data_IF_997019591294
#
_entry.id   IF_997019591294
#
_cell.length_a   1.000
_cell.length_b   1.000
_cell.length_c   1.000
_cell.angle_alpha   90.00
_cell.angle_beta   90.00
_cell.angle_gamma   90.00
#
_symmetry.space_group_name_H-M   'P 1'
#
loop_
_entity.id
_entity.type
_entity.pdbx_description
1 polymer ?
#
# COMPACT_ATOMS: atom_id res chain seq x y z
N UNK A 1 -16.78 14.93 -17.93
CA UNK A 1 -15.79 14.91 -18.47
C UNK A 1 -14.95 14.31 -16.76
N UNK A 2 -14.75 13.28 -17.54
CA UNK A 2 -13.55 12.92 -16.53
C UNK A 2 -12.00 12.94 -16.28
N UNK A 3 -11.06 13.28 -15.37
CA UNK A 3 -10.25 13.22 -15.41
C UNK A 3 -9.19 11.66 -15.26
N UNK A 4 -8.23 11.87 -16.47
CA UNK A 4 -7.61 10.49 -16.80
C UNK A 4 -6.01 10.12 -17.46
N UNK A 5 -5.36 9.34 -16.50
CA UNK A 5 -4.00 8.93 -16.69
C UNK A 5 -3.16 7.82 -17.14
N UNK A 6 -2.64 7.60 -18.49
CA UNK A 6 -2.03 6.77 -18.99
C UNK A 6 -0.64 6.58 -19.38
N UNK A 7 -0.06 5.39 -19.88
CA UNK A 7 1.56 5.48 -19.99
C UNK A 7 1.10 5.62 -21.57
N UNK A 8 2.15 5.97 -22.39
CA UNK A 8 2.45 5.21 -24.17
C UNK A 8 3.85 5.01 -24.01
N UNK A 9 4.27 3.56 -24.30
CA UNK A 9 5.32 3.71 -24.71
C UNK A 9 5.11 3.91 -26.81
N UNK A 10 6.13 5.01 -27.37
CA UNK A 10 6.25 5.38 -27.94
C UNK A 10 7.61 5.06 -28.61
N UNK A 11 7.96 4.70 -30.24
CA UNK A 11 8.99 4.72 -31.24
C UNK A 11 9.53 6.06 -30.79
N UNK A 12 11.10 6.25 -30.85
CA UNK A 12 12.33 7.40 -30.84
C UNK A 12 12.12 7.90 -31.89
N UNK A 13 10.87 8.51 -32.56
CA UNK A 13 10.82 8.27 -34.05
C UNK A 13 10.45 10.09 -34.30
N UNK A 14 10.41 11.19 -35.06
CA UNK A 14 10.29 12.22 -35.40
C UNK A 14 8.47 12.33 -35.91
N UNK A 15 7.82 12.60 -34.74
CA UNK A 15 6.25 12.66 -34.78
C UNK A 15 5.47 11.71 -34.07
N UNK A 16 6.45 10.72 -33.07
CA UNK A 16 5.51 9.62 -32.52
C UNK A 16 4.65 10.48 -31.77
N UNK A 17 5.52 11.78 -30.47
CA UNK A 17 4.14 12.31 -30.11
C UNK A 17 2.83 12.86 -30.45
N UNK A 18 3.44 13.72 -31.76
CA UNK A 18 2.50 14.03 -32.43
C UNK A 18 1.15 12.94 -32.83
N UNK A 19 1.64 11.90 -33.32
CA UNK A 19 0.51 10.70 -33.22
C UNK A 19 -0.55 10.54 -32.34
N UNK A 20 0.46 10.23 -31.24
CA UNK A 20 -0.44 10.45 -29.97
C UNK A 20 -1.47 11.77 -29.95
N UNK A 21 -0.44 12.74 -29.91
CA UNK A 21 -1.44 13.57 -29.55
C UNK A 21 -2.53 14.05 -30.46
N UNK A 22 -2.40 13.69 -31.91
CA UNK A 22 -3.71 13.50 -32.99
C UNK A 22 -4.89 12.71 -32.52
N UNK A 23 -4.18 11.34 -31.85
CA UNK A 23 -5.43 10.38 -31.57
C UNK A 23 -6.52 10.97 -30.36
N UNK A 24 -5.58 10.97 -29.30
CA UNK A 24 -5.91 12.44 -28.15
C UNK A 24 -6.99 13.65 -28.50
N UNK A 25 -6.94 14.41 -29.45
CA UNK A 25 -7.52 15.59 -30.07
C UNK A 25 -8.87 14.69 -31.03
N UNK A 26 -8.39 13.32 -31.66
CA UNK A 26 -9.75 12.92 -32.25
C UNK A 26 -10.78 12.97 -31.45
N UNK A 27 -10.67 12.44 -30.44
CA UNK A 27 -11.38 12.02 -29.43
C UNK A 27 -11.68 13.32 -28.11
N UNK A 28 -11.30 14.44 -29.03
CA UNK A 28 -11.75 15.52 -28.07
C UNK A 28 -11.51 15.80 -26.86
N UNK A 29 -9.96 14.62 -26.51
CA UNK A 29 -9.83 14.68 -25.08
C UNK A 29 -8.74 16.22 -25.01
N UNK A 30 -8.71 16.28 -24.07
CA UNK A 30 -7.76 17.75 -23.50
C UNK A 30 -6.78 17.37 -22.50
N UNK A 31 -5.53 17.65 -23.05
CA UNK A 31 -4.06 16.88 -22.30
C UNK A 31 -3.78 18.21 -21.46
N UNK A 32 -4.06 17.56 -19.94
CA UNK A 32 -4.21 18.94 -18.66
C UNK A 32 -2.46 18.63 -18.74
N UNK A 33 -1.68 17.29 -18.46
CA UNK A 33 -0.38 17.79 -18.29
C UNK A 33 0.15 16.47 -19.41
N UNK A 34 1.73 16.43 -19.87
CA UNK A 34 2.60 15.44 -20.57
C UNK A 34 3.59 15.71 -19.86
N UNK A 35 4.32 14.18 -19.46
CA UNK A 35 5.45 13.86 -19.09
C UNK A 35 6.58 13.19 -19.97
N UNK A 36 7.18 14.20 -20.79
CA UNK A 36 8.20 13.59 -21.53
C UNK A 36 9.51 13.68 -21.42
N UNK A 37 10.47 12.92 -21.21
CA UNK A 37 12.29 13.37 -21.13
C UNK A 37 12.43 12.09 -21.88
N UNK A 38 13.10 12.63 -23.27
CA UNK A 38 13.59 11.55 -24.36
C UNK A 38 15.29 11.79 -23.09
N UNK A 39 16.07 12.40 -22.86
CA UNK A 39 17.55 11.88 -22.67
C UNK A 39 17.30 11.01 -21.24
N UNK A 40 16.22 10.31 -21.23
CA UNK A 40 16.18 9.75 -19.74
C UNK A 40 15.54 7.95 -20.32
N UNK A 41 14.56 8.25 -20.79
CA UNK A 41 13.75 7.65 -21.73
C UNK A 41 12.92 8.04 -22.68
N UNK A 42 13.20 7.81 -23.97
CA UNK A 42 12.86 7.72 -25.24
C UNK A 42 11.48 7.71 -25.89
N UNK A 43 11.21 6.43 -24.96
CA UNK A 43 9.89 5.68 -25.10
C UNK A 43 8.91 5.85 -24.60
N UNK A 44 9.19 6.51 -23.49
CA UNK A 44 7.73 6.55 -21.68
C UNK A 44 7.28 7.92 -21.86
N UNK A 45 6.02 8.27 -22.54
CA UNK A 45 5.06 9.39 -22.03
C UNK A 45 4.06 9.24 -21.39
N UNK A 46 3.98 10.13 -20.41
CA UNK A 46 3.04 10.26 -19.51
C UNK A 46 2.23 11.05 -19.84
N UNK A 47 0.56 10.59 -20.16
CA UNK A 47 -0.27 12.08 -20.50
C UNK A 47 -1.75 11.67 -19.22
N UNK A 48 -2.02 13.01 -18.77
CA UNK A 48 -3.09 13.10 -18.07
C UNK A 48 -3.83 14.51 -19.19
N UNK A 49 -4.97 13.79 -18.92
CA UNK A 49 -5.98 14.75 -20.06
C UNK A 49 -7.44 14.36 -19.30
N UNK A 50 -8.22 15.57 -19.83
CA UNK A 50 -9.84 14.98 -19.38
C UNK A 50 -10.52 14.70 -20.76
N UNK A 51 -11.44 13.86 -20.81
CA UNK A 51 -12.45 13.15 -21.59
C UNK A 51 -13.95 12.91 -21.16
N UNK A 52 -14.56 12.36 -22.21
CA UNK A 52 -16.13 11.34 -21.16
C UNK A 52 -14.93 9.84 -21.83
N UNK A 53 -15.94 9.20 -20.64
CA UNK A 53 -15.68 7.35 -20.01
C UNK A 53 -15.35 7.26 -22.06
N UNK A 54 -16.59 7.18 -22.35
CA UNK A 54 -16.57 6.55 -23.88
C UNK A 54 -15.62 6.91 -24.83
N UNK A 55 -15.59 8.04 -24.77
CA UNK A 55 -13.64 9.11 -25.60
C UNK A 55 -12.73 8.33 -25.04
N UNK A 56 -12.56 7.97 -24.10
CA UNK A 56 -11.82 7.70 -23.61
C UNK A 56 -11.39 6.48 -23.59
N UNK A 57 -12.19 4.64 -23.93
CA UNK A 57 -12.16 4.11 -24.28
C UNK A 57 -11.79 3.94 -25.55
N UNK A 58 -12.28 4.19 -26.60
CA UNK A 58 -11.75 4.65 -28.20
C UNK A 58 -10.39 5.05 -28.09
N UNK A 59 -9.96 6.73 -27.42
CA UNK A 59 -8.98 6.79 -27.47
C UNK A 59 -7.77 5.98 -27.24
N UNK A 60 -8.40 5.09 -25.87
CA UNK A 60 -7.14 3.81 -25.45
C UNK A 60 -7.18 2.87 -26.43
N UNK A 61 -7.80 2.50 -27.27
CA UNK A 61 -8.03 1.42 -28.42
C UNK A 61 -7.54 1.86 -29.70
N UNK A 62 -7.18 2.90 -30.02
CA UNK A 62 -6.83 3.63 -31.28
C UNK A 62 -5.38 3.09 -30.83
N UNK A 63 -4.73 4.23 -29.44
CA UNK A 63 -3.21 3.85 -29.42
C UNK A 63 -2.75 2.42 -28.91
N UNK A 64 -3.31 1.56 -28.75
CA UNK A 64 -3.23 0.21 -28.40
C UNK A 64 -3.14 -0.46 -29.72
N UNK A 65 -4.12 0.31 -30.90
CA UNK A 65 -3.99 -0.49 -32.50
C UNK A 65 -2.50 -0.04 -32.68
N UNK A 66 -2.11 1.29 -32.55
CA UNK A 66 -0.41 1.50 -33.20
C UNK A 66 0.22 0.95 -31.97
N UNK A 67 0.49 0.53 -31.39
CA UNK A 67 1.26 -0.06 -30.30
C UNK A 67 1.89 0.65 -29.56
N UNK A 68 1.23 1.88 -28.94
CA UNK A 68 1.67 3.01 -27.98
C UNK A 68 1.27 2.68 -26.63
N UNK A 69 -0.20 2.36 -26.21
CA UNK A 69 -0.68 1.66 -25.39
C UNK A 69 0.13 0.47 -24.87
N UNK A 70 0.55 0.74 -23.61
CA UNK A 70 1.20 -0.62 -23.00
C UNK A 70 0.20 -0.92 -21.98
N UNK A 71 0.23 -2.58 -22.01
CA UNK A 71 -0.76 -3.00 -20.70
C UNK A 71 -0.14 -3.88 -19.58
N UNK A 72 1.28 -3.87 -20.25
CA UNK A 72 2.24 -4.41 -19.30
C UNK A 72 3.49 -3.62 -18.82
N UNK A 73 4.06 -3.45 -17.53
CA UNK A 73 5.61 -2.99 -17.57
C UNK A 73 6.04 -3.93 -17.73
N UNK A 74 6.70 -3.75 -19.20
CA UNK A 74 7.77 -4.09 -19.66
C UNK A 74 9.24 -2.73 -19.13
N UNK A 75 9.88 -2.58 -17.98
CA UNK A 75 9.94 -0.91 -18.07
C UNK A 75 11.67 -1.49 -18.51
N UNK A 76 12.94 -0.87 -19.33
CA UNK A 76 13.75 -0.76 -19.43
C UNK A 76 14.74 0.05 -18.44
N UNK A 77 15.32 -1.22 -17.24
CA UNK A 77 16.23 -0.90 -16.49
C UNK A 77 17.14 0.28 -16.98
N UNK A 78 17.28 1.39 -15.84
CA UNK A 78 18.48 2.06 -16.44
C UNK A 78 19.33 2.27 -15.40
N UNK A 79 20.89 2.45 -15.79
CA UNK A 79 22.00 2.09 -15.06
C UNK A 79 23.25 3.11 -15.17
N UNK A 80 23.06 4.29 -13.86
CA UNK A 80 24.05 5.51 -14.26
C UNK A 80 25.32 5.09 -13.28
N UNK A 81 26.53 5.28 -13.86
CA UNK A 81 27.67 4.80 -12.98
C UNK A 81 28.72 5.68 -13.35
N UNK A 82 30.08 6.01 -13.18
CA UNK A 82 31.06 6.42 -13.67
C UNK A 82 32.00 5.11 -13.08
N UNK A 83 32.69 4.85 -14.56
CA UNK A 83 33.35 4.24 -14.80
C UNK A 83 34.91 5.18 -14.93
N UNK A 84 36.28 4.54 -14.61
CA UNK A 84 37.03 4.81 -14.54
C UNK A 84 38.75 4.04 -15.70
N UNK A 85 38.50 4.56 -16.37
CA UNK A 85 38.90 3.99 -17.94
C UNK A 85 40.78 4.65 -18.12
N UNK A 86 41.42 4.16 -18.03
CA UNK A 86 42.56 3.87 -18.62
C UNK A 86 43.51 5.11 -20.07
N UNK A 87 43.53 6.32 -19.61
CA UNK A 87 43.84 7.31 -20.10
C UNK A 87 44.38 7.01 -21.79
N UNK A 88 44.07 6.12 -22.66
CA UNK A 88 44.79 4.89 -23.47
C UNK A 88 44.17 4.89 -24.72
N UNK A 89 44.74 5.01 -26.09
CA UNK A 89 43.78 4.52 -26.85
C UNK A 89 42.98 3.22 -26.79
N UNK A 90 41.43 3.35 -27.74
CA UNK A 90 40.74 1.94 -27.22
C UNK A 90 40.88 2.08 -25.96
N UNK A 91 40.68 2.34 -24.95
CA UNK A 91 40.32 2.04 -23.40
C UNK A 91 38.92 1.82 -23.45
N UNK A 92 38.10 3.53 -24.50
CA UNK A 92 36.52 3.21 -24.10
C UNK A 92 35.92 2.38 -25.21
N UNK A 93 36.47 1.63 -26.56
CA UNK A 93 36.01 0.75 -27.36
C UNK A 93 36.43 -0.83 -26.27
N UNK A 94 37.05 -0.81 -25.39
CA UNK A 94 36.88 -2.19 -24.70
C UNK A 94 36.04 -2.32 -23.94
N UNK A 95 35.84 -0.91 -23.07
CA UNK A 95 34.45 -0.87 -22.14
C UNK A 95 33.28 -0.80 -22.63
N UNK A 96 33.22 0.06 -24.12
CA UNK A 96 31.86 -0.81 -24.83
C UNK A 96 31.27 -1.93 -25.08
N UNK A 97 32.24 -2.35 -25.51
CA UNK A 97 32.41 -3.93 -26.08
C UNK A 97 31.78 -4.65 -24.82
N UNK A 98 31.70 -4.46 -23.80
CA UNK A 98 30.73 -5.23 -22.53
C UNK A 98 29.66 -4.82 -22.61
N UNK A 99 28.86 -3.32 -23.39
CA UNK A 99 27.55 -2.60 -23.00
C UNK A 99 26.79 -3.48 -24.10
N UNK A 100 28.07 -3.51 -25.04
CA UNK A 100 27.27 -4.56 -26.75
C UNK A 100 26.85 -5.79 -26.23
N UNK A 101 27.80 -6.39 -25.53
CA UNK A 101 27.76 -7.85 -24.94
C UNK A 101 26.80 -7.92 -24.63
N UNK A 102 26.14 -6.75 -23.30
CA UNK A 102 24.72 -6.54 -22.58
C UNK A 102 23.73 -6.39 -22.97
N UNK A 103 23.66 -6.44 -24.39
CA UNK A 103 22.26 -5.64 -25.13
C UNK A 103 22.18 -4.33 -24.40
N UNK A 104 23.07 -3.48 -23.80
CA UNK A 104 22.71 -2.30 -23.19
C UNK A 104 22.69 -1.27 -24.00
N UNK A 105 21.91 -0.17 -24.35
CA UNK A 105 22.02 1.10 -25.20
C UNK A 105 22.38 1.53 -24.47
N UNK A 106 22.84 2.73 -24.83
CA UNK A 106 23.65 3.89 -24.41
C UNK A 106 23.11 5.05 -24.53
N UNK A 107 22.25 5.66 -23.02
CA UNK A 107 21.63 6.50 -23.06
C UNK A 107 22.43 8.12 -22.97
N UNK A 108 23.34 8.19 -22.15
CA UNK A 108 24.38 9.20 -22.19
C UNK A 108 25.92 8.88 -21.71
N UNK A 109 26.81 9.51 -22.06
CA UNK A 109 28.22 9.38 -22.46
C UNK A 109 28.88 10.45 -22.09
N UNK A 110 29.43 11.05 -20.66
CA UNK A 110 30.12 12.19 -20.56
C UNK A 110 31.41 12.09 -20.51
N UNK A 111 32.42 12.04 -20.90
CA UNK A 111 34.46 12.44 -20.60
C UNK A 111 34.63 13.40 -20.90
N UNK A 112 35.55 14.28 -20.28
CA UNK A 112 36.50 15.32 -20.36
C UNK A 112 37.92 15.00 -19.88
N UNK A 113 38.74 15.33 -21.07
CA UNK A 113 40.39 14.56 -20.91
C UNK A 113 41.22 15.69 -20.15
N UNK A 114 40.31 17.13 -20.01
CA UNK A 114 40.70 18.18 -19.15
C UNK A 114 39.69 18.39 -18.15
N UNK A 115 39.25 17.88 -17.99
CA UNK A 115 38.15 17.86 -16.55
C UNK A 115 39.25 17.37 -15.06
N UNK A 116 38.37 18.07 -14.01
CA UNK A 116 38.93 17.46 -12.77
C UNK A 116 39.43 16.07 -12.79
N UNK A 117 38.52 15.31 -13.35
CA UNK A 117 39.33 13.83 -13.05
C UNK A 117 39.12 12.92 -14.34
N UNK A 118 40.20 13.37 -15.11
CA UNK A 118 40.38 12.78 -16.82
C UNK A 118 40.20 11.25 -17.03
N UNK A 119 39.74 10.50 -15.85
CA UNK A 119 39.65 8.77 -16.49
C UNK A 119 38.43 9.03 -15.73
N UNK A 120 37.68 9.64 -15.49
CA UNK A 120 36.22 9.44 -15.13
C UNK A 120 35.50 9.26 -16.51
N UNK A 121 34.78 8.95 -16.81
CA UNK A 121 33.44 8.83 -17.96
C UNK A 121 32.45 7.98 -17.27
N UNK A 122 31.36 9.17 -17.25
CA UNK A 122 29.61 8.84 -16.64
C UNK A 122 29.22 8.30 -17.83
N UNK A 123 28.61 7.37 -17.25
CA UNK A 123 27.36 6.53 -18.59
C UNK A 123 26.08 6.36 -18.12
N UNK A 124 25.46 6.34 -18.87
CA UNK A 124 23.83 6.58 -18.53
C UNK A 124 23.74 4.80 -19.09
N UNK A 125 23.22 3.88 -18.57
CA UNK A 125 22.50 3.13 -19.91
C UNK A 125 21.22 2.40 -19.89
N UNK A 126 20.38 2.32 -20.78
CA UNK A 126 18.86 1.80 -20.71
C UNK A 126 19.28 0.41 -20.92
N UNK A 127 18.96 -0.67 -20.14
CA UNK A 127 18.68 -1.85 -20.22
C UNK A 127 17.30 -2.65 -20.41
N UNK A 128 16.88 -3.76 -21.23
CA UNK A 128 15.67 -4.29 -21.05
C UNK A 128 15.32 -4.92 -20.05
N UNK A 129 16.29 -5.46 -19.32
CA UNK A 129 15.81 -6.21 -18.01
C UNK A 129 16.67 -5.65 -16.91
N UNK A 130 16.40 -5.79 -15.81
CA UNK A 130 17.01 -5.42 -14.41
C UNK A 130 17.93 -6.65 -14.27
N UNK A 131 17.69 -7.90 -14.47
CA UNK A 131 19.19 -9.18 -14.92
C UNK A 131 20.42 -9.07 -15.79
N UNK A 132 19.83 -7.72 -16.97
CA UNK A 132 21.10 -7.56 -17.80
C UNK A 132 21.92 -6.60 -16.58
N UNK A 133 21.56 -5.69 -15.91
CA UNK A 133 22.58 -4.90 -15.16
C UNK A 133 23.35 -5.31 -14.35
N UNK A 134 22.88 -6.48 -13.48
CA UNK A 134 23.41 -7.45 -12.23
C UNK A 134 24.83 -7.96 -13.44
N UNK A 135 24.19 -8.17 -14.07
CA UNK A 135 25.58 -9.54 -15.67
C UNK A 135 26.50 -8.06 -16.22
N UNK A 136 25.59 -7.34 -16.22
CA UNK A 136 26.86 -6.39 -16.50
C UNK A 136 28.42 -5.29 -15.43
N UNK A 137 27.47 -4.99 -14.40
CA UNK A 137 28.10 -5.04 -13.39
C UNK A 137 29.17 -6.24 -12.63
N UNK A 138 28.45 -7.37 -12.66
CA UNK A 138 29.50 -8.39 -12.64
C UNK A 138 31.08 -8.35 -13.37
N UNK A 139 30.57 -7.97 -14.81
CA UNK A 139 31.03 -8.46 -15.77
C UNK A 139 32.20 -7.30 -15.68
N UNK A 140 32.03 -5.61 -15.38
CA UNK A 140 32.73 -5.01 -15.00
C UNK A 140 33.62 -4.76 -13.91
N UNK A 141 33.24 -5.05 -12.88
CA UNK A 141 33.81 -4.50 -11.48
C UNK A 141 35.44 -5.53 -11.22
N UNK A 142 35.64 -6.47 -11.71
CA UNK A 142 37.13 -6.84 -12.00
C UNK A 142 37.77 -6.14 -12.84
N UNK A 143 37.52 -5.73 -13.46
CA UNK A 143 37.96 -4.79 -14.48
C UNK A 143 38.26 -3.36 -14.68
N UNK A 144 37.36 -2.69 -13.61
CA UNK A 144 37.54 -1.16 -13.69
C UNK A 144 36.77 -0.57 -12.19
N UNK A 145 37.15 0.40 -11.64
CA UNK A 145 36.62 0.79 -11.02
C UNK A 145 35.81 1.68 -11.37
N UNK A 146 34.38 1.05 -10.44
CA UNK A 146 32.98 1.61 -11.02
C UNK A 146 32.41 2.01 -9.47
N UNK A 147 31.91 3.52 -9.92
CA UNK A 147 31.44 4.34 -8.69
C UNK A 147 29.66 4.40 -9.53
N UNK A 148 28.77 3.62 -8.70
CA UNK A 148 27.37 3.14 -9.09
C UNK A 148 27.02 4.73 -8.84
N UNK A 149 26.26 5.41 -9.64
CA UNK A 149 25.47 6.79 -8.87
C UNK A 149 23.91 6.31 -9.59
N UNK A 150 23.57 5.14 -8.48
CA UNK A 150 22.37 5.35 -7.81
C UNK A 150 21.78 6.46 -7.50
N UNK A 151 21.41 7.21 -8.60
CA UNK A 151 20.16 8.27 -7.77
C UNK A 151 20.85 9.70 -7.54
N UNK A 152 20.85 10.18 -8.22
CA UNK A 152 21.11 11.92 -8.03
C UNK A 152 21.90 11.99 -6.40
N UNK A 153 23.56 12.04 -6.05
CA UNK A 153 24.01 12.83 -5.63
C UNK A 153 24.27 14.07 -5.50
N UNK A 154 23.58 14.79 -7.24
CA UNK A 154 23.82 16.50 -7.04
C UNK A 154 23.06 17.19 -7.22
N UNK A 155 21.57 16.82 -6.18
CA UNK A 155 20.87 17.59 -6.15
C UNK A 155 19.99 18.35 -7.48
N UNK A 156 20.15 17.79 -8.56
CA UNK A 156 19.66 18.00 -10.02
C UNK A 156 18.53 16.91 -9.74
N UNK A 157 17.27 17.49 -10.11
CA UNK A 157 15.88 16.40 -9.96
C UNK A 157 15.98 15.56 -11.21
N UNK A 158 16.88 14.69 -11.48
CA UNK A 158 16.96 13.49 -12.24
C UNK A 158 15.69 13.03 -12.19
N UNK A 159 14.67 13.03 -13.23
CA UNK A 159 13.57 12.31 -13.26
C UNK A 159 12.82 11.78 -12.31
N UNK A 160 12.18 12.13 -11.70
CA UNK A 160 11.20 10.98 -10.94
C UNK A 160 10.51 9.88 -11.52
N UNK A 161 10.19 10.46 -13.24
CA UNK A 161 9.77 8.89 -13.88
C UNK A 161 10.81 7.56 -13.42
N UNK A 162 12.26 7.88 -13.39
CA UNK A 162 13.02 6.71 -13.57
C UNK A 162 12.54 6.18 -11.87
N UNK A 163 12.46 7.09 -11.42
CA UNK A 163 12.24 6.60 -9.72
C UNK A 163 11.16 5.80 -9.45
N UNK A 164 9.73 6.13 -10.44
CA UNK A 164 8.69 5.94 -9.80
C UNK A 164 8.16 4.54 -10.59
N UNK A 165 8.58 4.49 -12.03
CA UNK A 165 9.29 3.17 -12.70
C UNK A 165 9.85 2.09 -11.63
N UNK A 166 11.13 2.29 -11.16
CA UNK A 166 11.68 1.71 -10.39
C UNK A 166 10.92 1.14 -9.00
N UNK A 167 10.62 2.15 -8.54
CA UNK A 167 9.39 1.89 -7.64
C UNK A 167 8.15 1.00 -7.57
N UNK A 168 7.70 1.27 -8.60
CA UNK A 168 6.51 0.29 -9.44
C UNK A 168 6.99 -1.09 -9.56
N UNK A 169 8.14 -1.53 -10.30
CA UNK A 169 8.78 -2.56 -10.61
C UNK A 169 9.48 -3.49 -8.82
N UNK A 170 10.02 -2.74 -7.95
CA UNK A 170 9.91 -3.83 -6.31
C UNK A 170 8.63 -3.81 -6.08
N UNK A 171 7.62 -2.80 -6.13
CA UNK A 171 6.02 -2.91 -5.71
C UNK A 171 5.40 -4.03 -6.87
N UNK A 172 5.74 -4.54 -7.77
CA UNK A 172 5.26 -5.61 -8.32
C UNK A 172 4.83 -7.21 -7.36
N UNK A 173 6.34 -7.88 -7.38
CA UNK A 173 6.43 -8.83 -6.21
C UNK A 173 5.76 -8.91 -5.19
N UNK A 174 5.37 -7.49 -4.42
CA UNK A 174 4.66 -7.26 -3.26
C UNK A 174 2.95 -7.71 -3.46
N UNK A 175 2.37 -7.00 -4.66
CA UNK A 175 1.14 -6.60 -4.46
C UNK A 175 0.69 -8.12 -5.42
N UNK A 176 1.55 -8.91 -6.56
CA UNK A 176 1.28 -9.47 -7.27
C UNK A 176 1.49 -9.65 -9.10
N UNK A 177 1.75 -10.32 -9.55
CA UNK A 177 2.02 -10.47 -11.18
C UNK A 177 0.74 -9.73 -11.73
N UNK A 178 -0.21 -9.87 -11.39
CA UNK A 178 -1.47 -9.69 -12.04
C UNK A 178 -2.06 -8.36 -12.05
N UNK A 179 -0.91 -7.30 -11.01
CA UNK A 179 -1.67 -6.55 -10.64
C UNK A 179 -1.04 -4.84 -11.79
N UNK A 180 -1.16 -5.48 -12.84
CA UNK A 180 -0.70 -4.88 -13.99
C UNK A 180 -1.44 -3.35 -13.83
N UNK A 181 -2.58 -3.66 -13.53
CA UNK A 181 -3.66 -2.16 -14.21
C UNK A 181 -3.58 -0.98 -12.66
N UNK A 182 -3.36 -1.92 -11.85
CA UNK A 182 -3.24 -1.07 -10.65
C UNK A 182 -1.64 -0.34 -10.82
N UNK A 183 -0.52 -0.70 -10.83
CA UNK A 183 0.73 -0.85 -11.20
C UNK A 183 0.56 0.70 -11.94
N UNK A 184 -0.45 0.36 -13.28
CA UNK A 184 -0.42 1.35 -14.11
C UNK A 184 -1.14 2.72 -13.75
N UNK A 185 -2.34 2.58 -12.98
CA UNK A 185 -3.15 3.78 -12.17
C UNK A 185 -2.30 4.31 -11.51
N UNK A 186 -1.77 3.45 -10.76
CA UNK A 186 -0.59 3.75 -9.80
C UNK A 186 0.46 5.33 -10.36
N UNK A 187 1.24 4.93 -11.09
CA UNK A 187 2.02 5.37 -12.30
C UNK A 187 1.67 6.69 -12.65
N UNK A 188 0.75 6.40 -12.83
CA UNK A 188 -0.44 7.75 -13.38
C UNK A 188 -0.76 8.78 -12.54
N UNK A 189 -0.73 8.29 -11.37
CA UNK A 189 -1.87 9.44 -10.38
C UNK A 189 -0.22 9.89 -9.60
N UNK A 190 0.93 9.27 -10.02
CA UNK A 190 1.92 9.32 -8.99
C UNK A 190 2.47 10.63 -8.72
N UNK A 191 1.76 11.71 -10.13
CA UNK A 191 2.13 13.40 -10.15
C UNK A 191 1.52 14.08 -9.02
N UNK A 192 0.16 13.57 -8.95
CA UNK A 192 -0.50 13.92 -7.92
C UNK A 192 -0.61 13.62 -6.62
N UNK A 193 -0.05 12.31 -5.92
CA UNK A 193 0.58 11.61 -4.74
C UNK A 193 1.53 13.02 -4.68
N UNK A 194 2.58 13.19 -5.42
CA UNK A 194 3.57 13.94 -5.25
C UNK A 194 3.40 15.40 -4.63
N UNK A 195 2.13 15.99 -5.51
CA UNK A 195 1.87 17.26 -5.43
C UNK A 195 1.19 16.95 -3.92
N UNK A 196 0.36 16.03 -3.45
CA UNK A 196 -0.04 16.25 -2.11
C UNK A 196 1.32 15.88 -1.21
N UNK A 197 1.61 15.26 -1.34
CA UNK A 197 2.84 14.78 -0.28
C UNK A 197 3.83 16.53 0.03
N UNK A 198 4.26 17.43 -1.06
CA UNK A 198 4.59 18.33 -1.06
C UNK A 198 3.69 19.05 -0.27
N UNK A 199 3.00 19.36 -0.60
CA UNK A 199 2.09 20.72 0.03
C UNK A 199 1.64 20.16 1.37
N UNK A 200 1.92 19.36 2.21
CA UNK A 200 2.45 18.90 3.67
C UNK A 200 3.35 18.51 3.79
N UNK A 201 4.73 18.76 3.13
CA UNK A 201 6.15 19.28 3.74
C UNK A 201 6.77 17.43 3.90
N UNK A 202 5.99 16.53 3.29
CA UNK A 202 6.89 15.09 2.99
C UNK A 202 7.63 14.77 2.17
N UNK A 203 8.76 14.26 1.93
CA UNK A 203 9.49 13.64 1.17
C UNK A 203 9.02 12.50 0.23
N UNK A 204 8.67 12.50 -0.81
CA UNK A 204 7.59 11.50 -1.80
C UNK A 204 8.88 10.18 -1.82
N UNK A 205 10.05 10.36 -1.63
CA UNK A 205 11.23 9.74 -2.05
C UNK A 205 10.84 8.68 -0.54
N UNK A 206 11.16 9.29 0.69
CA UNK A 206 10.98 8.75 1.62
C UNK A 206 9.32 8.02 2.14
N UNK A 207 8.41 8.56 1.72
CA UNK A 207 7.03 7.50 1.32
C UNK A 207 6.97 6.65 0.88
N UNK A 208 7.51 6.74 -0.55
CA UNK A 208 7.85 5.35 -1.50
C UNK A 208 8.62 4.17 -0.54
N UNK A 209 9.49 4.85 -0.10
CA UNK A 209 10.53 3.46 0.64
C UNK A 209 9.58 2.97 1.88
N UNK A 210 8.78 3.58 2.55
CA UNK A 210 8.13 3.52 3.25
C UNK A 210 6.91 2.36 3.02
N UNK A 211 6.09 2.78 2.12
CA UNK A 211 5.25 1.99 1.02
C UNK A 211 5.77 0.29 1.27
N UNK A 212 7.15 0.44 0.22
CA UNK A 212 8.22 -1.09 0.21
C UNK A 212 8.15 -1.81 1.21
N UNK A 213 8.43 -0.91 2.68
CA UNK A 213 8.93 -1.20 4.05
C UNK A 213 7.78 -2.37 4.24
N UNK A 214 6.69 -1.41 4.05
CA UNK A 214 5.27 -2.08 4.54
C UNK A 214 5.13 -3.36 3.83
N UNK A 215 5.00 -3.44 3.00
CA UNK A 215 4.51 -4.92 2.32
C UNK A 215 5.59 -5.86 2.31
N UNK A 216 6.92 -5.15 2.10
CA UNK A 216 8.12 -6.24 2.56
C UNK A 216 7.96 -7.19 3.97
N UNK A 217 7.52 -6.52 4.72
CA UNK A 217 7.76 -6.56 6.18
C UNK A 217 5.89 -7.47 6.49
N UNK A 218 4.80 -7.55 5.97
CA UNK A 218 4.09 -7.82 5.96
C UNK A 218 4.08 -9.36 5.40
N UNK A 219 5.10 -9.60 4.32
CA UNK A 219 5.37 -10.61 3.51
C UNK A 219 6.46 -11.27 4.78
N UNK A 220 7.39 -10.77 5.30
CA UNK A 220 8.23 -11.33 6.13
C UNK A 220 8.02 -11.90 7.36
N UNK A 221 7.00 -11.48 7.56
CA UNK A 221 6.16 -11.90 8.72
C UNK A 221 5.40 -12.65 8.65
N UNK A 222 4.86 -13.49 7.53
CA UNK A 222 4.10 -14.63 7.18
C UNK A 222 4.53 -15.60 7.06
N UNK A 223 3.66 -16.75 6.95
CA UNK A 223 4.20 -18.26 7.47
C UNK A 223 5.44 -18.65 8.32
N UNK A 224 6.79 -18.60 7.98
CA UNK A 224 7.69 -18.88 8.80
C UNK A 224 8.47 -18.70 9.95
N UNK A 225 7.63 -16.99 9.53
CA UNK A 225 8.06 -15.61 10.06
C UNK A 225 7.20 -15.24 11.20
N UNK A 226 5.54 -16.05 10.59
CA UNK A 226 4.91 -15.36 12.00
C UNK A 226 5.37 -15.62 13.34
N UNK A 227 4.71 -14.65 13.86
CA UNK A 227 4.57 -14.78 15.81
C UNK A 227 3.60 -14.37 15.97
N UNK A 228 3.33 -14.60 17.47
CA UNK A 228 2.20 -13.68 17.81
C UNK A 228 2.32 -13.83 19.74
N UNK A 229 1.41 -12.72 20.02
CA UNK A 229 1.92 -12.72 21.85
C UNK A 229 -0.10 -13.04 22.28
N UNK A 230 0.74 -14.13 22.68
CA UNK A 230 -0.86 -14.79 23.19
C UNK A 230 -0.93 -14.32 24.98
N UNK A 231 -2.26 -14.23 24.98
CA UNK A 231 -2.99 -14.39 26.74
C UNK A 231 -3.74 -14.41 26.30
N UNK A 232 -3.89 -15.55 27.77
CA UNK A 232 -5.57 -16.19 28.09
C UNK A 232 -5.83 -15.56 29.36
N UNK A 233 -7.40 -15.07 29.61
CA UNK A 233 -7.85 -14.34 30.83
C UNK A 233 -9.13 -15.31 31.06
N UNK A 234 -9.31 -15.87 32.12
CA UNK A 234 -10.77 -16.67 32.36
C UNK A 234 -11.66 -15.60 32.76
N UNK A 235 -12.38 -15.10 32.06
CA UNK A 235 -13.77 -14.06 32.42
C UNK A 235 -14.80 -14.97 33.22
N UNK A 236 -15.07 -15.97 32.99
CA UNK A 236 -16.12 -16.87 33.61
C UNK A 236 -15.39 -18.50 33.95
N UNK A 237 -16.10 -18.62 34.82
CA UNK A 237 -16.26 -20.34 34.78
C UNK A 237 -16.13 -21.40 33.31
N UNK A 238 -16.95 -20.11 32.69
CA UNK A 238 -17.52 -21.16 31.28
C UNK A 238 -16.60 -20.10 30.07
N UNK A 239 -15.85 -19.44 30.11
CA UNK A 239 -15.46 -18.22 29.16
C UNK A 239 -14.33 -17.49 29.77
N UNK A 240 -13.35 -18.25 28.32
CA UNK A 240 -12.01 -17.77 28.35
C UNK A 240 -11.98 -16.46 27.33
N UNK A 241 -11.58 -15.29 27.68
CA UNK A 241 -10.77 -14.60 26.33
C UNK A 241 -9.55 -15.03 25.78
N UNK A 242 -9.08 -15.41 24.80
CA UNK A 242 -7.85 -14.94 24.51
C UNK A 242 -7.73 -14.11 23.21
N UNK A 243 -6.39 -12.86 23.88
CA UNK A 243 -6.16 -12.24 23.25
C UNK A 243 -4.69 -12.36 22.60
N UNK A 244 -4.93 -12.36 20.49
CA UNK A 244 -4.04 -12.55 20.07
C UNK A 244 -3.61 -11.62 19.52
N UNK A 245 -1.81 -11.20 19.65
CA UNK A 245 -1.59 -9.50 19.21
C UNK A 245 -0.63 -10.13 17.56
N UNK A 246 -0.80 -10.12 16.88
CA UNK A 246 -0.20 -10.48 15.63
C UNK A 246 0.93 -9.72 15.12
N UNK A 247 1.55 -10.18 14.24
CA UNK A 247 3.31 -9.19 14.03
C UNK A 247 3.26 -7.22 13.63
N UNK A 248 2.08 -7.51 12.50
CA UNK A 248 2.08 -5.99 12.05
C UNK A 248 0.71 -5.10 12.61
N UNK A 249 0.26 -5.28 13.71
CA UNK A 249 -0.86 -4.64 13.91
C UNK A 249 -1.89 -5.59 13.45
N UNK A 250 -3.61 -5.09 14.25
CA UNK A 250 -4.04 -5.74 14.48
C UNK A 250 -4.39 -7.02 15.59
N UNK A 251 -5.09 -6.74 16.80
CA UNK A 251 -5.59 -7.74 17.56
C UNK A 251 -6.67 -8.53 17.43
N UNK A 252 -6.56 -10.00 17.39
CA UNK A 252 -7.45 -10.91 17.30
C UNK A 252 -8.08 -11.12 18.90
N UNK A 253 -9.75 -11.22 19.33
CA UNK A 253 -10.03 -11.37 20.41
C UNK A 253 -10.76 -12.75 20.65
N UNK A 254 -10.43 -13.77 21.16
CA UNK A 254 -11.51 -14.84 20.94
C UNK A 254 -12.13 -15.40 22.04
N UNK A 255 -13.43 -15.24 22.65
CA UNK A 255 -13.73 -15.61 23.37
C UNK A 255 -14.68 -17.24 22.98
N UNK A 256 -13.75 -18.18 24.25
CA UNK A 256 -14.26 -19.48 23.93
C UNK A 256 -15.35 -19.87 24.52
N UNK A 257 -16.49 -20.42 24.35
CA UNK A 257 -17.33 -21.07 25.47
C UNK A 257 -17.30 -22.57 25.46
N UNK A 258 -17.88 -23.42 26.19
CA UNK A 258 -17.77 -25.03 25.78
C UNK A 258 -18.55 -25.14 24.29
N UNK A 259 -19.38 -24.01 24.00
CA UNK A 259 -20.38 -24.93 22.83
C UNK A 259 -20.41 -23.40 21.71
N UNK A 260 -19.65 -22.47 21.77
CA UNK A 260 -19.81 -21.34 20.89
C UNK A 260 -18.33 -20.83 21.05
N UNK A 261 -17.56 -20.24 19.41
CA UNK A 261 -16.20 -19.32 19.68
C UNK A 261 -17.33 -17.89 18.94
N UNK A 262 -16.95 -16.56 19.60
CA UNK A 262 -16.96 -15.68 19.12
C UNK A 262 -15.79 -14.86 18.90
N UNK A 263 -15.44 -14.21 18.00
CA UNK A 263 -13.86 -13.83 17.12
C UNK A 263 -14.23 -12.06 17.22
N UNK A 264 -13.87 -11.41 17.83
CA UNK A 264 -13.19 -10.04 17.27
C UNK A 264 -12.15 -9.25 16.89
N UNK A 265 -12.25 -9.04 15.36
CA UNK A 265 -11.65 -8.44 14.19
C UNK A 265 -10.78 -10.02 13.50
N UNK A 266 -10.06 -9.80 12.72
CA UNK A 266 -9.67 -10.87 12.01
C UNK A 266 -8.04 -11.13 11.72
N UNK A 267 -7.32 -9.37 11.73
CA UNK A 267 -6.20 -9.67 10.98
C UNK A 267 -5.93 -9.42 9.93
N UNK A 268 -4.72 -9.32 9.33
CA UNK A 268 -4.31 -9.38 7.42
C UNK A 268 -4.97 -10.10 7.05
N UNK A 269 -5.17 -10.47 5.81
CA UNK A 269 -5.75 -11.42 5.30
C UNK A 269 -4.50 -12.52 5.08
N UNK A 270 -3.08 -11.76 4.96
CA UNK A 270 -2.11 -12.54 4.63
C UNK A 270 -1.64 -13.32 5.92
N UNK A 271 -1.76 -13.16 6.86
CA UNK A 271 -1.58 -13.95 8.04
C UNK A 271 -2.95 -15.30 8.30
N UNK A 272 -3.84 -15.18 7.31
CA UNK A 272 -5.18 -16.29 7.71
C UNK A 272 -4.59 -17.91 8.20
N UNK A 273 -3.41 -18.48 7.05
CA UNK A 273 -3.45 -19.57 7.31
C UNK A 273 -2.37 -19.56 8.68
N UNK A 274 -1.94 -18.89 8.93
CA UNK A 274 -1.18 -18.68 10.27
C UNK A 274 -2.04 -18.40 11.53
N UNK A 275 -3.01 -18.08 11.68
CA UNK A 275 -4.24 -16.99 12.37
C UNK A 275 -4.62 -18.63 12.55
N UNK A 276 -5.11 -19.36 11.39
CA UNK A 276 -5.93 -20.66 11.92
C UNK A 276 -5.06 -21.80 12.36
N UNK A 277 -4.09 -21.70 12.51
CA UNK A 277 -3.00 -22.99 12.92
C UNK A 277 -2.43 -22.23 14.51
N UNK A 278 -2.75 -21.09 14.60
CA UNK A 278 -2.56 -20.57 15.75
C UNK A 278 -3.85 -20.16 16.88
N UNK A 279 -4.86 -20.22 16.22
CA UNK A 279 -6.54 -20.79 16.90
C UNK A 279 -6.10 -22.00 17.35
N UNK A 280 -6.46 -22.95 16.62
CA UNK A 280 -6.47 -24.00 16.37
C UNK A 280 -5.41 -25.15 17.46
N UNK A 281 -4.56 -24.64 17.62
CA UNK A 281 -3.42 -24.62 18.72
C UNK A 281 -3.28 -24.21 19.73
N UNK A 282 -4.57 -23.16 19.87
CA UNK A 282 -4.44 -22.29 21.96
C UNK A 282 -5.94 -22.69 22.24
N UNK A 283 -6.82 -22.92 21.15
CA UNK A 283 -8.46 -23.53 21.65
C UNK A 283 -9.14 -24.57 20.45
N UNK A 284 -8.17 -25.96 20.75
CA UNK A 284 -8.95 -27.04 20.22
C UNK A 284 -10.18 -27.26 20.09
N UNK A 285 -10.81 -27.52 17.97
CA UNK A 285 -11.87 -27.60 18.29
C UNK A 285 -12.51 -26.08 17.88
N UNK A 286 -11.90 -24.76 17.44
CA UNK A 286 -12.84 -23.59 17.12
C UNK A 286 -13.49 -23.57 15.79
N UNK A 287 -12.52 -24.45 14.84
CA UNK A 287 -13.59 -24.44 14.03
C UNK A 287 -14.77 -25.07 13.62
N UNK A 288 -15.00 -26.12 14.51
CA UNK A 288 -16.64 -26.21 15.13
C UNK A 288 -17.13 -25.43 15.71
N UNK A 289 -16.89 -24.14 16.22
CA UNK A 289 -17.36 -23.50 17.13
C UNK A 289 -17.93 -22.05 16.74
N UNK A 290 -16.62 -21.91 16.05
CA UNK A 290 -16.22 -20.12 15.64
C UNK A 290 -17.92 -19.81 14.46
N UNK A 291 -18.57 -19.55 15.56
CA UNK A 291 -20.22 -19.24 15.05
C UNK A 291 -20.21 -17.31 14.63
N UNK A 292 -19.45 -16.26 14.71
CA UNK A 292 -19.78 -15.21 14.42
C UNK A 292 -18.43 -14.44 14.76
N UNK A 293 -18.39 -13.21 14.17
CA UNK A 293 -16.97 -12.80 14.08
C UNK A 293 -17.95 -11.02 14.31
N UNK A 294 -17.05 -10.13 14.83
CA UNK A 294 -17.32 -8.89 14.91
C UNK A 294 -16.27 -7.95 14.50
N UNK A 295 -16.73 -7.46 13.42
CA UNK A 295 -15.65 -5.84 12.79
C UNK A 295 -15.65 -5.06 13.54
N UNK A 296 -14.59 -4.79 13.96
CA UNK A 296 -14.84 -3.22 14.61
C UNK A 296 -14.52 -1.66 14.01
N UNK A 297 -13.92 -1.80 12.52
CA UNK A 297 -13.61 -0.85 11.78
C UNK A 297 -13.01 -1.33 10.44
N UNK A 298 -12.99 -1.09 9.45
CA UNK A 298 -12.39 -1.63 8.25
C UNK A 298 -11.25 -1.82 7.69
N UNK A 299 -10.60 -0.82 8.61
CA UNK A 299 -8.86 -1.50 8.53
C UNK A 299 -8.05 -2.48 7.87
N UNK A 300 -7.21 -2.93 7.25
CA UNK A 300 -6.96 -4.24 6.62
C UNK A 300 -6.44 -5.53 8.12
N UNK A 301 -5.80 -4.44 8.58
CA UNK A 301 -5.42 -5.39 10.04
C UNK A 301 -6.62 -6.26 10.91
N UNK A 302 -7.73 -5.27 10.85
CA UNK A 302 -9.23 -5.19 11.51
C UNK A 302 -9.73 -6.47 10.61
N UNK A 303 -10.32 -6.15 9.18
CA UNK A 303 -11.42 -6.81 8.48
C UNK A 303 -10.63 -7.70 7.75
N UNK A 304 -9.45 -7.85 7.27
CA UNK A 304 -9.18 -8.58 5.88
C UNK A 304 -8.75 -9.89 6.20
N UNK A 305 -8.97 -10.54 7.19
CA UNK A 305 -9.24 -11.70 7.35
C UNK A 305 -10.21 -12.34 7.22
N UNK A 306 -11.06 -11.70 7.08
CA UNK A 306 -13.07 -12.13 7.22
C UNK A 306 -13.64 -13.01 6.50
N UNK A 307 -13.49 -12.76 4.63
CA UNK A 307 -13.59 -13.66 4.01
C UNK A 307 -13.25 -14.75 4.02
N UNK A 308 -12.09 -15.07 4.94
CA UNK A 308 -11.57 -16.76 4.84
C UNK A 308 -12.72 -17.45 5.67
N UNK A 309 -13.28 -16.59 6.62
CA UNK A 309 -14.44 -17.41 7.32
C UNK A 309 -15.87 -17.71 6.70
N UNK A 310 -16.58 -18.40 6.68
CA UNK A 310 -18.10 -18.82 5.92
C UNK A 310 -18.85 -18.79 7.07
N UNK A 311 -18.74 -17.78 7.59
CA UNK A 311 -19.24 -17.36 9.19
C UNK A 311 -19.90 -15.69 9.13
N UNK A 312 -21.38 -15.16 9.75
CA UNK A 312 -21.82 -14.51 9.61
C UNK A 312 -20.43 -13.09 10.22
N UNK A 313 -20.53 -11.91 9.51
CA UNK A 313 -20.11 -11.00 10.02
C UNK A 313 -20.41 -9.94 10.41
N UNK A 314 -20.27 -9.14 12.10
CA UNK A 314 -20.98 -7.86 12.41
C UNK A 314 -20.28 -6.97 11.78
N UNK A 315 -20.72 -5.65 11.43
CA UNK A 315 -20.17 -4.77 11.43
C UNK A 315 -21.25 -3.84 11.14
N UNK A 316 -20.45 -2.41 11.42
CA UNK A 316 -21.71 -0.83 10.97
C UNK A 316 -21.44 -0.46 9.63
N UNK A 317 -22.82 -0.13 9.12
CA UNK A 317 -23.21 0.06 7.90
C UNK A 317 -22.04 0.58 7.36
N UNK A 318 -21.45 1.74 7.85
CA UNK A 318 -19.99 3.27 7.61
C UNK A 318 -18.76 1.82 7.33
N UNK A 319 -18.41 1.05 7.86
CA UNK A 319 -17.34 -0.13 8.16
C UNK A 319 -17.71 -1.14 6.92
N UNK A 320 -18.63 -0.97 6.64
CA UNK A 320 -19.16 -1.64 5.23
C UNK A 320 -18.89 -0.82 3.74
N UNK A 321 -19.60 -0.15 3.93
CA UNK A 321 -19.36 1.47 2.88
C UNK A 321 -17.64 1.73 2.71
N UNK A 322 -16.96 1.73 3.42
CA UNK A 322 -15.29 2.45 3.46
C UNK A 322 -14.88 0.75 2.82
N UNK A 323 -15.13 -0.42 3.23
CA UNK A 323 -14.88 -1.54 2.66
C UNK A 323 -15.04 -1.81 1.01
N UNK A 324 -16.38 -1.65 0.51
CA UNK A 324 -17.02 -1.55 -0.67
C UNK A 324 -16.06 -0.43 -1.58
N UNK A 325 -15.97 0.90 -1.02
CA UNK A 325 -15.25 2.31 -1.71
C UNK A 325 -13.92 1.74 -2.04
N UNK A 326 -13.12 1.12 -1.23
CA UNK A 326 -11.21 0.51 -0.78
C UNK A 326 -10.78 2.15 -0.71
N UNK A 327 -12.08 2.94 0.06
CA UNK A 327 -11.10 4.17 0.38
C UNK A 327 -11.44 4.44 2.04
N UNK A 328 -10.47 4.58 2.95
CA UNK A 328 -10.45 4.38 4.33
C UNK A 328 -11.19 5.69 4.75
N UNK A 329 -11.10 6.80 4.15
CA UNK A 329 -11.36 8.07 4.35
C UNK A 329 -12.86 8.51 4.05
N UNK A 330 -13.49 7.40 3.88
CA UNK A 330 -15.05 7.16 3.26
C UNK A 330 -15.73 7.87 4.09
N UNK A 331 -16.98 8.53 3.96
CA UNK A 331 -18.02 9.22 4.72
C UNK A 331 -16.88 10.59 5.94
N UNK A 332 -15.27 10.71 5.49
CA UNK A 332 -15.00 11.55 6.41
C UNK A 332 -14.90 12.92 5.60
N UNK A 333 -14.28 14.31 6.07
CA UNK A 333 -13.41 15.26 5.46
C UNK A 333 -12.80 15.36 4.80
N UNK A 334 -12.23 14.57 4.86
CA UNK A 334 -10.71 14.18 4.08
C UNK A 334 -10.95 12.48 2.93
N UNK A 335 -12.12 12.78 2.91
CA UNK A 335 -12.68 11.50 2.08
C UNK A 335 -12.17 11.72 0.07
N UNK A 336 -11.85 12.77 -0.30
CA UNK A 336 -11.07 14.00 -1.23
C UNK A 336 -9.83 13.23 -1.64
N UNK A 337 -8.80 12.87 -0.76
CA UNK A 337 -7.54 13.03 -0.52
C UNK A 337 -7.15 11.43 -1.44
N UNK A 338 -6.34 11.64 -2.15
CA UNK A 338 -5.81 10.73 -2.97
C UNK A 338 -4.82 9.81 -2.18
N UNK A 339 -4.02 10.62 -1.34
CA UNK A 339 -3.50 9.57 -0.56
C UNK A 339 -4.01 8.30 -0.07
N UNK A 340 -5.04 8.93 1.01
CA UNK A 340 -6.27 8.25 1.41
C UNK A 340 -6.58 6.76 0.90
N UNK A 341 -7.21 7.34 -0.61
CA UNK A 341 -7.50 6.07 -1.45
C UNK A 341 -6.23 5.19 -2.05
N UNK A 342 -5.56 5.50 -2.52
CA UNK A 342 -3.70 5.15 -2.88
C UNK A 342 -3.49 3.66 -1.54
N UNK A 343 -3.19 4.48 0.06
CA UNK A 343 -3.12 4.02 0.96
C UNK A 343 -3.69 2.76 1.16
N UNK A 344 -5.09 2.89 1.24
CA UNK A 344 -5.82 1.81 1.47
C UNK A 344 -5.76 0.58 0.09
N UNK A 345 -5.90 0.64 -0.99
CA UNK A 345 -5.38 -0.20 -2.06
C UNK A 345 -4.13 -0.81 -1.86
N UNK A 346 -3.29 0.05 -1.88
CA UNK A 346 -1.88 -0.76 -1.65
C UNK A 346 -1.50 -1.84 -0.17
N UNK A 347 -2.38 -1.40 0.78
CA UNK A 347 -2.61 -2.42 2.16
C UNK A 347 -3.15 -3.47 2.14
N UNK A 348 -4.35 -3.46 0.91
CA UNK A 348 -5.22 -4.46 0.84
C UNK A 348 -4.92 -5.13 -0.31
N UNK A 349 -4.05 -5.03 -0.92
CA UNK A 349 -2.97 -5.57 -1.89
C UNK A 349 -2.04 -6.33 -0.89
N UNK A 350 -1.07 -5.84 -0.54
CA UNK A 350 -0.44 -6.70 0.85
C UNK A 350 -0.39 -7.34 1.26
N UNK A 351 -1.69 -7.47 2.07
CA UNK A 351 -2.13 -8.18 3.15
C UNK A 351 -2.93 -9.00 2.65
N UNK A 352 -3.29 -9.26 1.25
CA UNK A 352 -4.40 -9.78 0.48
C UNK A 352 -5.57 -9.74 1.40
N UNK A 353 -5.95 -8.63 1.54
CA UNK A 353 -7.19 -8.43 1.52
C UNK A 353 -8.58 -9.08 1.41
N UNK A 354 -9.68 -9.55 2.35
CA UNK A 354 -10.67 -10.17 1.67
C UNK A 354 -10.84 -10.27 2.65
N UNK A 355 -12.65 -9.34 2.97
CA UNK A 355 -13.08 -8.73 3.21
C UNK A 355 -14.42 -9.94 3.81
N UNK A 356 -15.22 -10.05 4.51
CA UNK A 356 -16.60 -10.66 5.40
C UNK A 356 -17.57 -10.98 4.26
N UNK A 357 -17.61 -11.65 3.14
CA UNK A 357 -18.90 -11.89 2.33
C UNK A 357 -20.25 -11.98 3.37
N UNK A 358 -20.40 -12.69 3.98
CA UNK A 358 -21.97 -12.63 5.11
C UNK A 358 -22.00 -11.73 5.99
N UNK A 359 -22.20 -10.53 5.46
CA UNK A 359 -22.49 -9.38 6.23
C UNK A 359 -23.54 -9.32 7.05
N UNK A 360 -23.88 -8.86 8.75
CA UNK A 360 -24.50 -8.53 9.49
C UNK A 360 -24.75 -7.29 9.97
N UNK A 361 -25.34 -6.01 9.63
CA UNK A 361 -25.29 -4.99 9.79
C UNK A 361 -25.76 -4.51 11.50
N UNK A 362 -24.96 -4.38 11.96
CA UNK A 362 -25.76 -3.31 12.96
C UNK A 362 -26.90 -2.59 12.98
N UNK A 363 -28.27 -2.62 13.43
CA UNK A 363 -29.23 -1.72 13.82
C UNK A 363 -28.91 -0.40 13.17
N UNK A 364 -29.97 0.90 12.86
CA UNK A 364 -29.71 2.10 13.03
C UNK A 364 -29.53 2.70 14.49
N UNK A 365 -28.65 3.79 14.61
CA UNK A 365 -28.44 4.59 15.88
C UNK A 365 -29.83 4.73 16.49
N UNK A 366 -30.15 4.11 17.41
CA UNK A 366 -31.27 4.21 18.23
C UNK A 366 -31.13 5.32 19.68
N UNK A 367 -31.61 5.53 20.15
CA UNK A 367 -31.49 6.99 21.93
C UNK A 367 -30.89 6.43 22.74
N UNK A 368 -30.50 5.01 22.94
CA UNK A 368 -29.86 5.04 23.79
C UNK A 368 -28.39 5.52 23.84
N UNK A 369 -27.63 5.97 25.00
CA UNK A 369 -26.35 6.44 24.64
C UNK A 369 -25.49 6.26 25.71
N UNK A 370 -24.58 5.65 25.79
CA UNK A 370 -23.49 5.06 26.83
C UNK A 370 -21.94 5.87 27.03
N UNK A 371 -22.08 6.82 28.48
CA UNK A 371 -21.21 8.14 27.85
C UNK A 371 -21.41 8.90 26.88
N UNK A 372 -20.97 8.86 25.76
CA UNK A 372 -20.72 10.28 24.57
C UNK A 372 -21.45 9.24 23.71
N UNK A 373 -21.35 8.07 23.85
CA UNK A 373 -21.60 6.89 22.49
C UNK A 373 -22.94 6.10 22.07
N UNK A 374 -23.72 6.65 21.14
CA UNK A 374 -25.08 5.68 21.07
C UNK A 374 -24.49 4.36 20.99
N UNK A 375 -25.80 3.46 21.67
CA UNK A 375 -25.89 2.02 21.91
C UNK A 375 -26.60 1.33 20.76
N UNK A 376 -25.82 1.08 19.63
CA UNK A 376 -26.54 0.52 18.36
C UNK A 376 -27.08 -1.31 18.78
N UNK A 377 -26.64 -1.62 19.68
CA UNK A 377 -27.20 -3.56 19.80
C UNK A 377 -26.49 -3.63 21.26
N UNK A 378 -26.60 -4.94 21.46
CA UNK A 378 -26.32 -5.85 22.46
C UNK A 378 -26.43 -7.42 21.57
N UNK A 379 -24.77 -7.23 22.33
CA UNK A 379 -24.24 -8.77 21.73
C UNK A 379 -24.54 -9.93 23.38
N UNK A 380 -24.54 -10.97 23.08
CA UNK A 380 -24.42 -11.96 24.34
C UNK A 380 -23.42 -12.87 23.60
N UNK A 381 -22.63 -13.45 24.45
CA UNK A 381 -21.21 -14.45 24.27
C UNK A 381 -21.45 -15.48 25.74
N UNK A 382 -21.96 -16.61 25.24
CA UNK A 382 -22.51 -17.34 26.73
C UNK A 382 -23.43 -16.25 27.57
N UNK A 383 -22.78 -15.90 29.00
CA UNK A 383 -23.28 -15.47 29.83
C UNK A 383 -22.75 -14.34 29.91
N UNK A 384 -22.17 -13.20 28.91
CA UNK A 384 -21.77 -11.99 28.84
C UNK A 384 -22.66 -11.57 27.72
N UNK A 385 -22.95 -9.70 28.53
CA UNK A 385 -24.02 -8.88 27.78
C UNK A 385 -22.93 -8.19 27.34
N UNK A 386 -22.64 -7.72 26.05
CA UNK A 386 -21.88 -7.04 25.65
C UNK A 386 -22.67 -5.52 24.75
N UNK A 387 -22.48 -4.28 25.63
CA UNK A 387 -23.05 -2.88 24.15
C UNK A 387 -22.57 -2.64 22.99
N UNK A 388 -22.73 -2.51 22.12
CA UNK A 388 -21.78 -2.33 20.93
C UNK A 388 -22.40 -0.74 20.38
N UNK A 389 -21.08 0.26 20.88
CA UNK A 389 -21.39 0.97 21.02
C UNK A 389 -20.74 2.02 19.25
N UNK A 390 -21.47 2.72 18.95
CA UNK A 390 -20.87 3.78 18.40
C UNK A 390 -20.00 4.83 18.58
N UNK A 391 -19.16 4.38 17.35
CA UNK A 391 -17.84 5.51 17.47
C UNK A 391 -18.48 6.66 17.13
N UNK A 392 -17.95 8.43 17.21
CA UNK A 392 -18.00 8.78 16.46
C UNK A 392 -17.42 9.79 15.18
N UNK A 393 -16.42 8.89 14.83
CA UNK A 393 -16.08 8.80 13.65
C UNK A 393 -14.59 9.72 13.53
N UNK A 394 -13.67 9.65 14.82
CA UNK A 394 -12.72 9.93 14.84
C UNK A 394 -11.29 9.28 14.54
N UNK A 395 -11.03 8.24 14.60
CA UNK A 395 -10.55 6.69 13.53
C UNK A 395 -11.06 6.34 12.70
N UNK A 396 -12.36 6.19 12.05
CA UNK A 396 -12.71 5.69 10.89
C UNK A 396 -14.31 6.25 11.07
N UNK A 397 -15.16 6.65 9.86
CA UNK A 397 -16.11 6.35 9.83
C UNK A 397 -17.26 4.79 10.13
N UNK A 398 -17.85 4.53 11.30
CA UNK A 398 -18.24 3.13 11.39
C UNK A 398 -17.55 2.31 12.40
N UNK A 399 -16.22 2.68 13.31
CA UNK A 399 -15.85 2.19 13.97
C UNK A 399 -16.79 1.78 15.10
N UNK A 400 -16.87 1.05 15.64
CA UNK A 400 -17.62 0.41 16.69
C UNK A 400 -16.60 -0.01 17.98
N UNK A 401 -17.14 0.22 19.38
CA UNK A 401 -16.36 -0.40 20.30
C UNK A 401 -17.20 -1.49 21.33
N UNK A 402 -16.70 -2.20 22.04
CA UNK A 402 -17.40 -3.29 22.72
C UNK A 402 -17.00 -3.09 24.24
N UNK A 403 -17.97 -2.89 24.83
CA UNK A 403 -18.15 -2.85 26.50
C UNK A 403 -19.22 -3.94 27.19
N UNK A 404 -18.49 -4.61 28.14
CA UNK A 404 -19.12 -5.47 29.06
C UNK A 404 -19.41 -4.49 30.37
N UNK A 405 -19.96 -3.93 30.78
CA UNK A 405 -19.75 -3.51 32.14
C UNK A 405 -19.39 -4.18 33.66
N UNK A 406 -19.98 -5.58 32.95
CA UNK A 406 -20.90 -6.27 34.38
C UNK A 406 -19.02 -7.00 34.65
N UNK A 407 -18.31 -6.97 34.17
CA UNK A 407 -17.13 -8.08 33.47
C UNK A 407 -16.04 -6.96 33.94
N UNK A 408 -15.94 -5.54 33.57
CA UNK A 408 -14.89 -4.71 33.62
C UNK A 408 -14.15 -4.54 31.69
N UNK A 409 -15.17 -5.36 31.18
CA UNK A 409 -13.89 -5.54 29.54
C UNK A 409 -14.73 -4.46 28.80
N UNK A 410 -13.92 -3.78 27.99
CA UNK A 410 -13.83 -2.75 26.96
C UNK A 410 -13.08 -2.94 26.02
N UNK A 411 -13.26 -3.11 24.35
CA UNK A 411 -12.75 -3.15 23.45
C UNK A 411 -12.79 -1.81 22.68
N UNK A 412 -11.68 -1.10 22.67
CA UNK A 412 -11.37 0.19 22.14
C UNK A 412 -11.23 0.38 20.61
N UNK A 413 -10.68 -0.34 19.95
CA UNK A 413 -10.17 -0.60 18.93
C UNK A 413 -9.22 0.03 18.35
N UNK A 414 -8.64 0.79 17.73
CA UNK A 414 -7.42 1.95 17.46
C UNK A 414 -7.84 3.02 17.92
N UNK A 415 -8.71 3.35 18.58
CA UNK A 415 -9.02 4.59 19.52
C UNK A 415 -7.88 4.84 20.60
N UNK A 416 -7.74 3.73 21.21
CA UNK A 416 -6.67 3.85 22.38
C UNK A 416 -5.85 2.83 22.13
N UNK A 417 -4.59 3.15 22.05
CA UNK A 417 -3.32 2.54 21.85
C UNK A 417 -2.42 2.63 22.58
N UNK A 418 -1.47 1.52 23.12
CA UNK A 418 -0.48 1.19 23.99
C UNK A 418 0.98 1.14 23.16
N UNK A 419 1.13 2.13 22.61
CA UNK A 419 2.64 1.51 21.88
C UNK A 419 4.14 1.68 22.60
N UNK A 420 3.76 1.73 23.78
CA UNK A 420 5.07 1.92 24.92
C UNK A 420 5.17 0.35 25.05
N UNK A 421 4.12 -0.45 25.17
CA UNK A 421 4.14 -1.95 25.15
C UNK A 421 4.67 -2.48 23.92
N UNK A 422 4.82 -2.26 22.59
CA UNK A 422 5.01 -2.78 21.66
C UNK A 422 6.39 -3.00 21.41
N UNK A 423 6.46 -4.26 21.25
CA UNK A 423 8.08 -4.58 20.58
C UNK A 423 8.63 -3.51 19.65
N UNK A 424 9.90 -3.48 19.59
CA UNK A 424 10.65 -2.44 18.68
C UNK A 424 10.24 -2.61 17.16
N UNK A 425 10.52 -3.93 16.87
CA UNK A 425 9.84 -4.33 15.49
C UNK A 425 8.14 -3.51 14.88
N UNK A 426 7.12 -4.17 15.88
CA UNK A 426 5.66 -3.67 15.72
C UNK A 426 5.56 -2.10 15.70
N UNK A 427 6.81 -1.65 16.82
CA UNK A 427 6.61 0.23 16.73
C UNK A 427 7.14 0.69 15.75
N UNK A 428 8.32 -0.01 14.75
CA UNK A 428 8.66 0.61 13.64
C UNK A 428 7.84 0.56 12.83
N UNK A 429 6.87 -0.96 12.49
CA UNK A 429 6.20 -1.18 11.56
C UNK A 429 4.89 0.17 11.61
N UNK A 430 4.79 0.63 12.75
CA UNK A 430 3.08 1.22 12.97
C UNK A 430 3.66 2.59 12.55
N UNK A 431 5.13 2.91 11.96
CA UNK A 431 5.54 4.36 11.63
C UNK A 431 5.27 4.53 10.35
N UNK A 432 5.32 3.42 9.75
CA UNK A 432 5.31 3.59 7.89
C UNK A 432 4.36 3.83 7.99
N UNK A 433 3.19 3.87 8.24
CA UNK A 433 1.59 4.50 7.46
C UNK A 433 1.45 5.97 8.15
N UNK A 434 2.03 6.74 9.17
CA UNK A 434 2.08 7.98 8.89
C UNK A 434 2.72 8.88 7.87
N UNK A 435 3.71 8.29 7.11
CA UNK A 435 4.53 8.37 6.14
C UNK A 435 3.22 9.10 4.79
N UNK A 436 2.71 7.81 4.48
CA UNK A 436 1.71 8.16 3.29
C UNK A 436 0.26 8.91 3.70
N UNK A 437 -0.37 8.45 5.10
CA UNK A 437 -1.41 9.13 5.40
C UNK A 437 -0.91 10.25 6.30
N UNK A 438 -1.64 11.30 6.61
CA UNK A 438 -1.21 12.60 7.58
C UNK A 438 -1.23 12.13 9.07
N UNK A 439 -2.19 11.24 9.46
CA UNK A 439 -2.76 10.51 10.78
C UNK A 439 -3.78 9.50 10.54
N UNK A 440 -3.25 8.40 11.29
CA UNK A 440 -4.17 7.11 11.67
C UNK A 440 -5.67 6.85 11.65
N UNK A 441 -5.99 8.69 12.21
CA UNK A 441 -7.38 9.14 12.75
C UNK A 441 -8.00 10.01 11.26
N UNK A 442 -9.03 10.17 10.78
CA UNK A 442 -9.76 10.41 9.51
C UNK A 442 -10.53 12.15 10.43
N UNK A 443 -9.95 12.01 11.95
CA UNK A 443 -10.28 13.17 12.18
C UNK A 443 -9.85 13.18 14.13
N UNK A 444 -8.54 13.81 13.68
CA UNK A 444 -7.62 13.75 15.19
C UNK A 444 -8.43 14.29 16.49
N UNK A 445 -9.44 15.47 16.23
CA UNK A 445 -9.75 16.04 17.11
C UNK A 445 -11.12 14.99 17.84
N UNK A 446 -11.88 14.58 17.22
CA UNK A 446 -12.86 13.57 16.83
C UNK A 446 -12.47 12.20 18.31
N UNK A 447 -11.21 11.86 17.28
CA UNK A 447 -10.56 10.84 18.27
C UNK A 447 -9.93 11.12 19.65
N UNK A 448 -9.56 12.17 19.83
CA UNK A 448 -9.07 12.90 20.87
C UNK A 448 -10.20 12.79 22.40
N UNK A 449 -11.28 13.09 21.59
CA UNK A 449 -12.91 13.04 22.69
C UNK A 449 -13.39 11.92 22.99
N UNK A 450 -13.06 10.90 21.79
CA UNK A 450 -13.49 9.73 21.79
C UNK A 450 -12.62 8.89 22.57
N UNK A 451 -11.30 9.35 22.63
CA UNK A 451 -9.99 8.39 23.75
C UNK A 451 -10.42 8.70 24.77
N UNK A 452 -10.98 10.00 25.57
CA UNK A 452 -10.76 11.04 26.86
C UNK A 452 -12.73 9.75 27.45
N UNK A 453 -13.43 10.14 26.29
CA UNK A 453 -14.43 9.19 27.04
C UNK A 453 -14.40 8.03 27.32
N UNK A 454 -13.80 6.97 26.41
CA UNK A 454 -13.07 5.60 26.68
C UNK A 454 -12.15 5.36 27.88
N UNK A 455 -11.40 6.03 28.00
CA UNK A 455 -10.52 6.51 29.38
C UNK A 455 -11.41 6.34 30.58
N UNK A 456 -12.28 7.20 30.73
CA UNK A 456 -13.66 7.58 31.50
C UNK A 456 -14.25 6.19 31.84
N UNK A 457 -14.73 5.54 30.89
CA UNK A 457 -15.70 4.25 30.89
C UNK A 457 -14.82 3.57 31.74
N UNK A 458 -13.70 3.09 31.46
CA UNK A 458 -12.72 2.39 31.90
C UNK A 458 -11.90 2.60 33.54
N UNK A 459 -12.25 3.57 34.10
CA UNK A 459 -12.22 3.85 35.24
C UNK A 459 -13.20 3.48 36.45
#
# INVERSE_FOLDING_TARGET
MTRFSFIARMPDDPGALHRAAEIIKKYEGNINRIHYNRRIDPYTVFFELTASDEAYGMMTEDLRRIGYLQTTLATPSFLRFNVYLPHQPGALLEFLNFTTSADANIAFIDFDDKGRYPERVTISLTLDESAVADRLLTALKPRYRLEILEYDTTGESLDDTVFYVRFAQKLRPLVGETEDAFLMRLLSDINHIVQELSAIGKDHREVFSSILRTGTTLKETSGNGFYADVQRIPVTENIDLFCFQVPCGGNIFLFATPDEAFMVDTAYGIYHPDVEAMLLRYVPGVEGRLSRILVTHADADHSGGGGYYDIPAFMHRGTREIIEKANRAYGSKIEGSVLEEVYTKLINLFSKFRPPERITLFPERGEEMYSIFPVLDRLRVGDLEFLVLEGLGGHLHGQVYLVCPEYGLLFTADTVLNFDSLTRERREYNTYADLLMTSVNVDSEVARRERKALLEIAR
#
